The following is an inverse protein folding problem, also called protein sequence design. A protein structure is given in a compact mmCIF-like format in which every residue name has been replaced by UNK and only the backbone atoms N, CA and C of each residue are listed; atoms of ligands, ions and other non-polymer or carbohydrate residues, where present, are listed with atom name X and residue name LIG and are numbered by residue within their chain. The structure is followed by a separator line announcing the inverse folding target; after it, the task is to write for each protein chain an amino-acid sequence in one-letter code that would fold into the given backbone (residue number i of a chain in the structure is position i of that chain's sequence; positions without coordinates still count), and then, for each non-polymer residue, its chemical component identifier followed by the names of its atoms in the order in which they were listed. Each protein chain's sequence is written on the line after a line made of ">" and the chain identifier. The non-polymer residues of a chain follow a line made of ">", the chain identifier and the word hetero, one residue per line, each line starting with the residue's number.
data_IF_971453809999
#
_entry.id   IF_971453809999
#
_cell.length_a   1.000
_cell.length_b   1.000
_cell.length_c   1.000
_cell.angle_alpha   90.00
_cell.angle_beta   90.00
_cell.angle_gamma   90.00
#
_symmetry.space_group_name_H-M   'P 1'
#
loop_
_entity.id
_entity.type
_entity.pdbx_description
1 polymer ?
#
# COMPACT_ATOMS: atom_id res chain seq x y z
N UNK A 1 -0.61 -11.07 -14.62
CA UNK A 1 -1.44 -10.02 -13.73
C UNK A 1 -0.32 -10.00 -12.58
N UNK A 2 -0.33 -8.80 -11.69
CA UNK A 2 -0.26 -8.74 -10.88
C UNK A 2 -0.95 -7.79 -9.66
N UNK A 3 -0.70 -8.31 -8.61
CA UNK A 3 -1.20 -7.36 -7.55
C UNK A 3 -0.20 -6.72 -6.39
N UNK A 4 -0.03 -5.48 -7.26
CA UNK A 4 0.96 -4.70 -5.96
C UNK A 4 0.63 -4.27 -4.40
N UNK A 5 0.82 -5.21 -3.05
CA UNK A 5 0.08 -4.31 -2.08
C UNK A 5 1.21 -3.18 -1.46
N UNK A 6 1.05 -2.33 -0.92
CA UNK A 6 2.24 -1.51 -0.44
C UNK A 6 1.45 -1.67 1.26
N UNK A 7 1.98 -1.41 2.35
CA UNK A 7 1.73 -0.90 3.52
C UNK A 7 2.53 -0.04 3.85
N UNK A 8 1.88 1.40 3.84
CA UNK A 8 2.77 2.73 3.88
C UNK A 8 2.84 3.39 5.34
N UNK A 9 3.33 4.26 5.54
CA UNK A 9 3.07 5.13 6.25
C UNK A 9 2.31 5.93 6.26
N UNK A 10 0.86 6.48 6.65
CA UNK A 10 0.11 7.58 6.13
C UNK A 10 -0.20 8.80 5.94
N UNK A 11 1.23 9.71 6.15
CA UNK A 11 1.82 10.60 5.66
C UNK A 11 1.98 10.74 4.61
N UNK A 12 2.48 9.40 4.22
CA UNK A 12 3.33 9.02 2.80
C UNK A 12 2.32 8.88 1.56
N UNK A 13 1.06 8.74 1.90
CA UNK A 13 0.16 8.05 0.67
C UNK A 13 -0.56 8.94 -0.60
N UNK A 14 -0.64 10.48 0.07
CA UNK A 14 -0.69 11.52 -1.39
C UNK A 14 0.77 11.79 -2.02
N UNK A 15 2.08 11.50 -1.41
CA UNK A 15 3.47 11.33 -2.76
C UNK A 15 3.20 9.94 -3.04
N UNK A 16 2.81 9.41 -2.70
CA UNK A 16 3.11 7.76 -3.35
C UNK A 16 1.73 8.32 -4.43
N UNK A 17 0.84 8.39 -4.20
CA UNK A 17 -0.22 8.33 -5.39
C UNK A 17 0.11 9.62 -6.03
N UNK A 18 0.32 10.35 -5.72
CA UNK A 18 1.22 11.40 -7.15
C UNK A 18 2.16 10.96 -7.62
N UNK A 19 3.21 10.04 -7.47
CA UNK A 19 4.63 9.61 -7.87
C UNK A 19 3.87 8.54 -8.91
N UNK A 20 2.80 7.64 -8.37
CA UNK A 20 1.88 6.59 -9.62
C UNK A 20 1.33 7.20 -10.30
N UNK A 21 0.39 8.05 -9.96
CA UNK A 21 -0.28 8.73 -11.16
C UNK A 21 0.48 9.22 -12.13
N UNK A 22 1.75 9.86 -11.76
CA UNK A 22 2.93 10.52 -13.22
C UNK A 22 3.33 8.95 -13.59
N UNK A 23 3.46 8.10 -13.29
CA UNK A 23 4.05 6.74 -13.78
C UNK A 23 3.11 6.27 -14.84
N UNK A 24 1.67 6.41 -14.75
CA UNK A 24 0.82 6.36 -15.71
C UNK A 24 -0.36 5.31 -14.84
N UNK A 25 -0.41 5.38 -13.67
CA UNK A 25 -1.66 4.31 -12.96
C UNK A 25 -2.55 4.75 -12.74
N UNK A 26 -3.76 4.41 -13.53
CA UNK A 26 -5.42 5.13 -13.02
C UNK A 26 -5.85 4.73 -12.51
N UNK A 27 -5.46 3.59 -11.69
CA UNK A 27 -6.85 3.37 -10.57
C UNK A 27 -5.97 2.55 -9.48
N UNK A 28 -6.15 3.20 -7.34
CA UNK A 28 -5.97 2.36 -6.59
C UNK A 28 -6.54 1.76 -5.92
N UNK A 29 -6.65 1.42 -4.87
CA UNK A 29 -7.43 1.29 -3.93
C UNK A 29 -6.48 1.22 -2.49
N UNK A 30 -7.26 1.86 -1.58
CA UNK A 30 -6.49 2.43 -0.52
C UNK A 30 -7.87 2.15 1.01
N UNK A 31 -6.54 1.46 1.76
CA UNK A 31 -7.42 0.88 2.79
C UNK A 31 -6.68 1.56 3.99
N UNK A 32 -7.32 2.07 5.10
CA UNK A 32 -6.32 2.41 6.61
C UNK A 32 -6.26 1.14 7.20
N UNK A 33 -5.41 0.75 7.65
CA UNK A 33 -4.80 -0.47 8.88
C UNK A 33 -4.36 -0.23 9.55
N UNK A 34 -4.11 -1.34 10.75
CA UNK A 34 -2.86 -0.98 11.61
C UNK A 34 -2.16 -2.09 11.55
N UNK A 35 -0.98 -1.45 11.69
CA UNK A 35 0.08 -2.57 11.62
C UNK A 35 1.29 -2.53 13.24
N UNK A 36 1.84 -3.77 13.27
CA UNK A 36 2.50 -4.19 14.76
C UNK A 36 4.16 -4.59 13.78
N UNK A 37 5.27 -3.86 14.54
CA UNK A 37 6.25 -4.71 14.03
C UNK A 37 7.03 -3.84 14.82
N UNK A 38 8.72 -3.48 13.96
CA UNK A 38 9.60 -3.09 14.53
C UNK A 38 9.39 -1.65 15.24
N UNK A 39 8.67 -0.68 14.50
CA UNK A 39 8.17 0.74 15.12
C UNK A 39 6.90 0.81 15.89
N UNK A 40 7.80 0.57 17.27
CA UNK A 40 6.89 0.51 18.25
C UNK A 40 6.16 1.33 18.80
N UNK A 41 4.41 0.92 19.53
CA UNK A 41 3.82 1.89 19.12
C UNK A 41 4.27 2.54 20.81
N UNK A 42 3.35 3.70 21.08
CA UNK A 42 3.55 4.73 22.44
C UNK A 42 2.75 3.81 23.70
N UNK A 43 3.28 4.45 24.87
CA UNK A 43 2.74 4.30 26.41
C UNK A 43 1.49 5.89 26.57
N UNK A 44 0.15 5.15 26.48
CA UNK A 44 -0.91 5.97 26.83
C UNK A 44 -1.60 6.38 28.57
N UNK A 45 -1.36 7.09 29.07
CA UNK A 45 -1.83 6.95 30.13
C UNK A 45 -3.84 6.87 30.15
N UNK A 46 -4.38 6.10 31.03
CA UNK A 46 -5.35 6.25 30.95
C UNK A 46 -6.61 5.92 32.40
N UNK A 47 -6.89 6.70 32.85
CA UNK A 47 -7.75 6.41 34.80
C UNK A 47 -6.44 5.64 35.28
N UNK A 48 -5.12 6.36 35.32
CA UNK A 48 -3.86 6.40 36.08
C UNK A 48 -3.09 5.40 35.60
N UNK A 49 -3.35 4.42 35.08
CA UNK A 49 -3.19 3.37 34.12
C UNK A 49 -2.10 3.37 32.98
N UNK A 50 -0.80 2.79 33.04
CA UNK A 50 -0.26 3.02 31.31
C UNK A 50 -1.06 1.50 30.84
N UNK A 51 -0.91 2.28 29.62
CA UNK A 51 -1.20 0.93 28.35
C UNK A 51 0.07 1.10 27.46
N UNK A 52 0.45 0.34 27.22
CA UNK A 52 1.44 0.28 25.76
C UNK A 52 0.77 0.40 24.33
N UNK A 53 0.68 1.34 23.32
CA UNK A 53 0.04 1.60 21.85
C UNK A 53 0.81 0.06 21.17
N UNK A 54 0.45 -1.19 21.31
CA UNK A 54 1.45 -1.80 19.94
C UNK A 54 0.75 -1.43 18.63
N UNK A 55 -0.13 -1.18 18.18
CA UNK A 55 -0.67 -0.60 17.09
C UNK A 55 -0.58 0.72 16.25
N UNK A 56 -0.08 0.98 15.21
CA UNK A 56 0.30 2.23 14.70
C UNK A 56 -0.51 1.93 13.48
N UNK A 57 -1.13 3.45 13.03
CA UNK A 57 -2.02 2.86 11.94
C UNK A 57 -0.67 3.09 11.11
N UNK A 58 -1.45 2.64 9.90
CA UNK A 58 -0.78 2.78 8.20
C UNK A 58 -1.70 2.57 7.37
N UNK A 59 -1.50 2.78 5.62
CA UNK A 59 -2.15 2.68 4.58
C UNK A 59 -1.63 1.38 3.88
N UNK A 60 -2.40 0.85 3.50
CA UNK A 60 -2.62 -0.23 2.35
C UNK A 60 -3.07 0.17 1.06
N UNK A 61 -2.36 -0.03 0.38
CA UNK A 61 -2.49 0.37 -1.25
C UNK A 61 -2.44 -0.69 -2.05
N UNK A 62 -3.33 -0.92 -3.07
CA UNK A 62 -3.77 -1.90 -3.80
C UNK A 62 -3.58 -1.55 -5.10
N UNK A 63 -2.81 -2.22 -6.23
CA UNK A 63 -2.72 -1.87 -7.66
C UNK A 63 -2.53 -3.10 -8.32
N UNK A 64 -3.54 -3.21 -9.23
CA UNK A 64 -3.68 -3.97 -10.34
C UNK A 64 -2.98 -3.47 -11.46
N UNK A 65 -1.80 -4.34 -12.13
CA UNK A 65 -1.20 -3.98 -13.04
C UNK A 65 -0.85 -5.53 -13.80
N UNK A 66 -0.41 -5.15 -15.44
CA UNK A 66 0.14 -6.07 -16.16
C UNK A 66 1.29 -6.65 -15.95
N UNK A 67 2.03 -7.65 -16.20
CA UNK A 67 2.52 -8.56 -15.24
C UNK A 67 4.13 -7.19 -15.48
N UNK A 68 4.59 -7.04 -17.09
CA UNK A 68 5.70 -6.16 -17.35
C UNK A 68 5.85 -4.60 -16.81
N UNK A 69 4.51 -4.01 -16.32
CA UNK A 69 4.28 -2.90 -15.17
C UNK A 69 4.87 -2.94 -13.60
N UNK A 70 5.13 -4.32 -13.57
CA UNK A 70 5.13 -4.34 -11.62
C UNK A 70 6.36 -4.07 -11.62
N UNK A 71 7.63 -4.36 -11.85
CA UNK A 71 8.51 -3.78 -11.73
C UNK A 71 9.01 -2.23 -11.39
N UNK A 72 8.03 -1.72 -12.72
CA UNK A 72 8.23 -0.41 -12.58
C UNK A 72 7.62 0.71 -11.29
N UNK A 73 6.14 -0.08 -10.66
CA UNK A 73 5.23 0.22 -9.75
C UNK A 73 5.66 -0.10 -8.58
N UNK A 74 6.47 -1.67 -8.30
CA UNK A 74 7.32 -1.60 -7.00
C UNK A 74 8.75 -0.24 -6.83
N UNK A 75 8.99 -0.03 -7.93
CA UNK A 75 10.19 1.37 -7.80
C UNK A 75 10.01 2.65 -7.12
N UNK A 76 8.66 3.04 -8.36
CA UNK A 76 7.87 3.83 -7.55
C UNK A 76 7.12 4.31 -6.22
N UNK A 77 6.99 3.05 -5.85
CA UNK A 77 6.30 3.51 -4.52
C UNK A 77 7.72 3.18 -3.70
N UNK A 78 8.71 2.64 -3.96
CA UNK A 78 9.94 2.53 -2.41
C UNK A 78 10.04 3.97 -2.59
N UNK A 79 10.35 4.42 -4.06
CA UNK A 79 11.36 5.68 -3.98
C UNK A 79 10.37 6.92 -3.42
N UNK A 80 8.99 6.68 -3.71
CA UNK A 80 8.38 8.02 -3.04
C UNK A 80 7.59 7.93 -1.55
N UNK A 81 7.37 6.28 -0.99
CA UNK A 81 7.19 5.76 0.41
C UNK A 81 8.49 6.05 1.19
N UNK A 82 9.98 5.60 0.41
CA UNK A 82 10.77 5.67 1.76
C UNK A 82 11.11 6.40 2.29
N UNK A 83 11.64 6.32 3.58
CA UNK A 83 11.97 7.48 4.76
C UNK A 83 13.56 7.24 5.25
N UNK A 84 14.09 6.00 5.06
CA UNK A 84 14.89 4.98 5.32
C UNK A 84 14.78 4.96 7.27
N UNK A 85 13.73 5.01 7.88
CA UNK A 85 12.96 4.72 9.33
C UNK A 85 12.64 3.63 9.69
N UNK A 86 12.76 2.75 10.63
CA UNK A 86 11.91 1.53 10.59
C UNK A 86 10.50 2.22 10.40
N UNK A 87 9.49 1.02 9.86
CA UNK A 87 8.02 1.83 10.03
C UNK A 87 7.75 1.82 8.18
N UNK A 88 8.86 1.91 7.86
CA UNK A 88 8.38 2.23 6.37
C UNK A 88 7.02 1.68 5.15
N UNK A 89 7.38 0.17 5.89
CA UNK A 89 6.81 -0.43 5.53
C UNK A 89 6.90 -1.56 4.44
N UNK A 90 6.14 -2.11 3.42
CA UNK A 90 6.71 -4.08 3.07
C UNK A 90 5.91 -3.70 1.79
N UNK A 91 6.28 -4.43 0.78
CA UNK A 91 5.49 -4.20 -0.71
C UNK A 91 5.16 -5.73 -0.96
N UNK A 92 3.74 -6.32 -0.97
CA UNK A 92 3.99 -7.44 -1.68
C UNK A 92 3.74 -7.58 -3.41
N UNK A 93 3.65 -8.65 -3.95
CA UNK A 93 3.28 -8.99 -5.53
C UNK A 93 3.16 -9.86 -5.59
N UNK A 94 1.75 -10.12 -5.62
CA UNK A 94 1.08 -11.58 -5.96
C UNK A 94 0.67 -11.98 -7.46
N UNK A 95 0.70 -13.11 -7.62
CA UNK A 95 -0.50 -13.32 -9.27
C UNK A 95 -1.35 -12.95 -9.31
N UNK A 96 -2.47 -12.66 -9.98
CA UNK A 96 -3.88 -12.52 -10.10
C UNK A 96 -3.90 -13.37 -11.09
N UNK A 97 -4.87 -14.49 -10.91
CA UNK A 97 -5.35 -15.26 -11.56
C UNK A 97 -6.43 -14.63 -12.79
N UNK A 98 -6.82 -13.88 -12.54
CA UNK A 98 -8.45 -13.45 -13.26
C UNK A 98 -8.97 -12.37 -12.82
N UNK A 99 -9.25 -10.99 -13.69
CA UNK A 99 -9.72 -9.74 -13.30
C UNK A 99 -10.60 -9.45 -14.02
N UNK A 100 -12.13 -9.20 -13.51
CA UNK A 100 -13.13 -9.12 -14.39
C UNK A 100 -13.65 -7.19 -13.73
N UNK A 101 -13.99 -7.25 -14.72
CA UNK A 101 -14.46 -5.62 -14.23
C UNK A 101 -15.95 -5.62 -14.34
N UNK A 102 -16.43 -5.27 -13.41
CA UNK A 102 -17.75 -5.16 -12.79
C UNK A 102 -18.78 -4.85 -14.05
N UNK A 103 -18.33 -3.40 -14.73
CA UNK A 103 -19.34 -2.75 -14.81
C UNK A 103 -19.82 -3.22 -16.45
N UNK A 104 -18.96 -4.08 -17.16
CA UNK A 104 -18.37 -4.34 -18.34
C UNK A 104 -18.43 -6.45 -18.45
N UNK A 105 -18.46 -6.19 -17.82
CA UNK A 105 -17.85 -8.10 -17.68
C UNK A 105 -16.48 -8.30 -18.60
N UNK A 106 -15.64 -7.24 -18.93
CA UNK A 106 -14.51 -7.57 -19.46
C UNK A 106 -13.21 -8.51 -18.56
N UNK A 107 -12.51 -9.31 -18.90
CA UNK A 107 -11.71 -10.21 -18.62
C UNK A 107 -10.20 -9.78 -18.90
N UNK A 108 -9.49 -10.20 -18.22
CA UNK A 108 -8.17 -10.10 -18.13
C UNK A 108 -7.52 -8.68 -18.10
N UNK A 109 -6.34 -8.64 -19.25
CA UNK A 109 -5.37 -7.27 -19.19
C UNK A 109 -6.44 -6.15 -19.62
N UNK A 110 -7.70 -6.04 -20.22
CA UNK A 110 -9.14 -5.31 -20.56
C UNK A 110 -9.40 -4.92 -19.51
N UNK A 111 -9.60 -5.48 -18.51
CA UNK A 111 -10.43 -5.15 -17.06
C UNK A 111 -8.92 -4.30 -16.42
N UNK A 112 -8.02 -4.18 -16.49
CA UNK A 112 -7.44 -3.80 -15.59
C UNK A 112 -7.45 -1.86 -15.83
#
# INVERSE_FOLDING_TARGET
>A
MKMVEAIVKPFKLDEVKEALTKAGIQGMTVEEVKGFGRQKGHTELYRGAEYSVDFLPKVKIQILVPDDKAAEVVRVIIDSAKTGKIGDGKIFVTNVEEVIRIRTGEKGPDAI
#
